data_IF_125544217226
#
_entry.id   IF_125544217226
#
_cell.length_a   1.000
_cell.length_b   1.000
_cell.length_c   1.000
_cell.angle_alpha   90.00
_cell.angle_beta   90.00
_cell.angle_gamma   90.00
#
_symmetry.space_group_name_H-M   'P 1'
#
loop_
_entity.id
_entity.type
_entity.pdbx_description
1 polymer ?
#
# COMPACT_ATOMS: atom_id res chain seq x y z
N UNK A 1 8.58 -5.85 -11.92
CA UNK A 1 7.93 -4.78 -11.79
C UNK A 1 8.28 -3.68 -10.54
N UNK A 2 8.22 -2.33 -10.82
CA UNK A 2 8.43 -1.51 -9.45
C UNK A 2 6.40 -1.42 -9.39
N UNK A 3 7.52 -1.20 -7.35
CA UNK A 3 6.41 -1.18 -6.72
C UNK A 3 6.49 -0.80 -5.23
N UNK A 4 5.43 0.49 -4.77
CA UNK A 4 5.20 1.00 -3.27
C UNK A 4 4.95 -0.05 -2.83
N UNK A 5 5.01 0.05 -1.40
CA UNK A 5 3.69 -0.88 -0.82
C UNK A 5 3.71 0.00 0.75
N UNK A 6 2.42 0.06 1.37
CA UNK A 6 2.05 0.66 2.50
C UNK A 6 1.47 -0.45 3.43
N UNK A 7 1.90 0.59 4.56
CA UNK A 7 1.40 0.11 5.82
C UNK A 7 0.79 0.79 6.90
N UNK A 8 -0.15 0.47 7.45
CA UNK A 8 -0.79 1.64 8.35
C UNK A 8 -0.85 1.39 9.55
N UNK A 9 -0.08 2.33 10.16
CA UNK A 9 0.77 1.92 12.03
C UNK A 9 -0.05 2.45 12.67
N UNK A 10 -1.58 2.67 12.16
CA UNK A 10 -2.29 3.50 13.10
C UNK A 10 -4.03 2.65 13.00
N UNK A 11 -3.83 1.31 12.64
CA UNK A 11 -4.99 0.55 12.62
C UNK A 11 -4.83 -0.46 13.37
N UNK A 12 -5.78 -1.11 13.72
CA UNK A 12 -5.79 -2.39 14.92
C UNK A 12 -6.56 -3.36 14.10
N UNK A 13 -6.53 -4.53 13.18
CA UNK A 13 -7.16 -5.40 12.61
C UNK A 13 -7.54 -6.40 13.16
N UNK A 14 -8.69 -6.64 12.37
CA UNK A 14 -9.93 -7.98 12.77
C UNK A 14 -9.85 -7.88 15.10
N UNK A 15 -9.62 -7.10 15.63
CA UNK A 15 -9.04 -7.27 16.90
C UNK A 15 -7.74 -7.83 17.55
N UNK A 16 -7.08 -7.27 16.48
CA UNK A 16 -5.44 -7.34 17.37
C UNK A 16 -5.14 -6.36 17.75
N UNK A 17 -3.92 -6.54 18.40
CA UNK A 17 -3.16 -5.25 18.78
C UNK A 17 -2.53 -4.70 17.41
N UNK A 18 -2.02 -3.06 17.85
CA UNK A 18 -1.76 -2.85 16.72
C UNK A 18 -0.06 -3.06 16.34
N UNK A 19 0.34 -3.63 17.08
CA UNK A 19 2.03 -4.27 16.93
C UNK A 19 1.85 -5.40 15.83
N UNK A 20 0.52 -6.02 15.75
CA UNK A 20 0.42 -7.53 15.82
C UNK A 20 -0.34 -7.49 14.29
N UNK A 21 -1.10 -5.92 14.29
CA UNK A 21 -1.57 -5.55 12.91
C UNK A 21 -0.44 -4.85 11.99
N UNK A 22 0.41 -4.18 12.51
CA UNK A 22 1.77 -3.87 11.87
C UNK A 22 1.98 -5.30 10.93
N UNK A 23 2.70 -6.10 11.82
CA UNK A 23 3.81 -7.42 11.47
C UNK A 23 2.49 -8.14 10.45
N UNK A 24 1.40 -8.48 10.63
CA UNK A 24 0.66 -9.16 9.22
C UNK A 24 0.57 -8.59 8.32
N UNK A 25 0.88 -7.67 8.46
CA UNK A 25 0.75 -6.10 7.20
C UNK A 25 2.32 -6.47 6.87
N UNK A 26 2.98 -6.53 7.62
CA UNK A 26 4.42 -6.29 6.69
C UNK A 26 4.70 -7.75 5.97
N UNK A 27 4.76 -8.95 6.87
CA UNK A 27 4.62 -9.89 6.35
C UNK A 27 4.28 -10.68 5.18
N UNK A 28 2.95 -10.67 5.09
CA UNK A 28 1.78 -10.86 4.11
C UNK A 28 2.57 -9.81 3.02
N UNK A 29 2.76 -8.81 3.08
CA UNK A 29 3.33 -7.77 1.81
C UNK A 29 4.57 -8.02 1.36
N UNK A 30 5.23 -8.22 2.36
CA UNK A 30 6.64 -9.10 2.06
C UNK A 30 6.90 -10.24 1.41
N UNK A 31 5.95 -11.29 1.78
CA UNK A 31 6.03 -12.44 0.89
C UNK A 31 5.82 -12.26 -0.32
N UNK A 32 4.54 -11.49 -1.01
CA UNK A 32 3.67 -11.44 -2.09
C UNK A 32 4.88 -10.34 -2.88
N UNK A 33 5.83 -9.45 -2.10
CA UNK A 33 6.68 -8.78 -3.14
C UNK A 33 7.98 -9.72 -3.52
N UNK A 34 7.94 -10.65 -2.89
CA UNK A 34 9.50 -11.57 -2.88
C UNK A 34 8.66 -12.36 -3.94
N UNK A 35 7.49 -13.07 -3.53
CA UNK A 35 7.03 -13.98 -5.17
C UNK A 35 7.25 -13.67 -5.96
N UNK A 36 6.39 -12.48 -6.02
CA UNK A 36 6.13 -11.90 -7.15
C UNK A 36 7.09 -11.07 -7.83
N UNK A 37 8.70 -10.95 -7.11
CA UNK A 37 9.96 -10.00 -7.69
C UNK A 37 9.63 -8.96 -7.59
N UNK A 38 8.62 -8.32 -7.14
CA UNK A 38 8.89 -6.65 -6.64
C UNK A 38 9.85 -6.16 -6.53
N UNK A 39 10.29 -5.03 -7.45
CA UNK A 39 11.22 -3.82 -7.13
C UNK A 39 10.72 -2.63 -6.05
N UNK A 40 11.06 -2.99 -4.91
CA UNK A 40 10.52 -1.80 -4.17
C UNK A 40 11.22 -0.42 -4.53
N UNK A 41 10.47 0.34 -4.73
CA UNK A 41 11.08 1.68 -4.74
C UNK A 41 10.78 2.77 -3.73
N UNK A 42 11.57 3.55 -3.35
CA UNK A 42 11.34 4.67 -2.02
C UNK A 42 12.02 5.65 -2.81
N UNK A 43 11.48 7.16 -2.76
CA UNK A 43 11.89 8.43 -3.09
C UNK A 43 12.40 9.19 -1.82
N UNK A 44 12.12 9.01 -0.75
CA UNK A 44 12.65 10.26 0.21
C UNK A 44 13.58 9.26 0.69
N UNK A 45 14.86 9.25 0.74
CA UNK A 45 16.39 8.91 1.20
C UNK A 45 16.56 8.66 2.33
N UNK A 46 15.57 9.60 2.92
CA UNK A 46 15.65 9.71 4.78
C UNK A 46 14.34 8.86 5.01
N UNK A 47 13.86 7.99 4.72
CA UNK A 47 13.16 7.01 4.93
C UNK A 47 12.80 5.94 5.35
N UNK A 48 13.11 5.55 6.97
CA UNK A 48 13.68 4.80 7.75
C UNK A 48 12.88 3.29 7.06
N UNK A 49 11.82 3.55 6.79
CA UNK A 49 11.19 1.44 5.95
C UNK A 49 11.32 2.12 4.63
N UNK A 50 11.53 0.65 4.64
CA UNK A 50 11.21 0.49 2.61
C UNK A 50 9.40 0.47 2.07
N UNK A 51 8.94 1.29 3.32
CA UNK A 51 7.38 1.26 2.87
C UNK A 51 6.71 2.22 3.29
N UNK A 52 5.69 3.19 2.64
CA UNK A 52 4.36 4.22 3.45
C UNK A 52 3.85 3.81 4.31
N UNK A 53 3.75 5.00 4.99
CA UNK A 53 2.85 5.08 6.21
C UNK A 53 1.87 5.74 6.18
N UNK A 54 1.88 7.30 5.39
CA UNK A 54 1.06 8.33 5.78
C UNK A 54 0.87 8.50 4.15
N UNK A 55 -0.36 7.98 3.45
CA UNK A 55 -1.12 8.15 1.97
C UNK A 55 -0.21 9.19 1.09
N UNK A 56 -0.67 10.66 2.52
CA UNK A 56 -0.40 12.36 2.26
C UNK A 56 1.03 12.39 1.64
N UNK A 57 2.12 11.89 2.31
CA UNK A 57 3.49 11.30 1.91
C UNK A 57 3.70 11.12 0.81
N UNK A 58 3.08 9.56 0.78
CA UNK A 58 2.98 8.83 -0.47
C UNK A 58 2.90 10.06 -1.57
N UNK A 59 1.68 10.55 -1.33
CA UNK A 59 1.03 11.13 -2.94
C UNK A 59 1.89 12.57 -3.46
N UNK A 60 2.81 13.09 -1.69
CA UNK A 60 3.54 14.26 -2.56
C UNK A 60 4.78 13.79 -2.84
N UNK A 61 5.24 12.89 -2.87
CA UNK A 61 6.60 12.19 -3.11
C UNK A 61 6.17 11.99 -4.70
N UNK A 62 5.08 11.55 -5.00
CA UNK A 62 4.86 10.98 -6.49
C UNK A 62 4.54 12.27 -7.59
N UNK A 63 4.08 13.43 -6.56
CA UNK A 63 3.71 14.42 -7.43
C UNK A 63 5.25 15.39 -7.70
N UNK A 64 5.92 15.37 -6.81
CA UNK A 64 7.13 15.65 -7.18
C UNK A 64 7.80 14.85 -8.02
N UNK A 65 8.29 13.83 -7.88
CA UNK A 65 9.12 12.89 -9.00
C UNK A 65 8.34 12.59 -10.58
N UNK A 66 7.14 13.02 -10.51
CA UNK A 66 6.48 13.00 -11.84
C UNK A 66 6.96 11.37 -12.59
N UNK A 67 6.78 10.56 -11.96
CA UNK A 67 6.64 9.37 -11.80
C UNK A 67 5.65 8.37 -12.04
N UNK A 68 5.48 7.12 -13.25
CA UNK A 68 4.96 6.34 -13.26
C UNK A 68 5.48 4.96 -12.78
N UNK A 69 4.38 4.12 -11.71
CA UNK A 69 4.98 3.42 -10.98
C UNK A 69 4.31 1.76 -11.28
N UNK A 70 4.52 0.93 -11.26
CA UNK A 70 3.90 -0.29 -11.75
C UNK A 70 2.91 -0.74 -11.00
N UNK A 71 3.07 -0.89 -9.66
CA UNK A 71 2.32 -1.09 -8.59
C UNK A 71 1.58 -0.73 -6.99
N UNK A 72 0.78 0.15 -6.94
CA UNK A 72 1.09 0.18 -4.75
C UNK A 72 -0.02 -0.79 -4.44
N UNK A 73 0.87 -1.19 -3.56
CA UNK A 73 0.71 -2.50 -2.57
C UNK A 73 -0.08 -1.85 -1.26
N UNK A 74 -1.29 -2.82 -0.86
CA UNK A 74 -1.37 -2.74 0.70
C UNK A 74 -1.78 -4.09 1.34
N UNK A 75 -2.23 -4.38 2.44
CA UNK A 75 -2.74 -5.63 2.75
C UNK A 75 -3.70 -5.92 2.67
N UNK A 76 -5.15 -5.32 3.55
CA UNK A 76 -6.55 -4.97 2.91
C UNK A 76 -7.41 -4.10 2.77
N UNK A 77 -8.30 -3.83 2.22
CA UNK A 77 -9.26 -2.63 2.00
C UNK A 77 -9.13 -1.55 3.62
N UNK A 78 -9.41 -2.65 4.45
CA UNK A 78 -9.17 -2.17 5.74
C UNK A 78 -8.51 -1.02 6.20
N UNK A 79 -6.79 -1.34 5.83
CA UNK A 79 -6.05 -0.60 6.10
C UNK A 79 -6.23 0.39 5.32
N UNK A 80 -6.94 1.30 4.11
CA UNK A 80 -6.76 2.20 3.41
C UNK A 80 -8.13 3.05 3.37
N UNK A 81 -8.78 2.27 4.21
CA UNK A 81 -10.21 2.91 3.91
C UNK A 81 -10.80 4.39 4.43
N UNK A 82 -10.30 4.40 5.69
CA UNK A 82 -10.00 5.74 6.57
C UNK A 82 -9.64 7.19 5.79
N UNK A 83 -8.63 6.70 4.98
CA UNK A 83 -7.99 7.75 3.88
C UNK A 83 -8.91 7.99 2.36
N UNK A 84 -9.67 6.90 2.06
CA UNK A 84 -10.73 6.82 0.71
C UNK A 84 -11.83 7.50 1.09
N UNK A 85 -12.34 7.05 2.17
CA UNK A 85 -13.39 8.01 3.14
C UNK A 85 -13.37 9.35 3.16
N UNK A 86 -11.81 9.48 4.09
CA UNK A 86 -11.93 10.89 4.49
C UNK A 86 -11.37 12.25 3.18
N UNK A 87 -10.82 11.23 1.84
CA UNK A 87 -9.78 12.20 1.05
C UNK A 87 -10.57 11.67 -0.46
N UNK A 88 -11.61 11.36 -0.85
CA UNK A 88 -11.72 10.69 -1.59
C UNK A 88 -11.40 11.10 -3.37
N UNK A 89 -11.06 12.17 -3.51
CA UNK A 89 -10.12 13.02 -4.38
C UNK A 89 -8.57 12.59 -4.42
N UNK A 90 -8.36 12.98 -3.10
CA UNK A 90 -6.68 12.69 -2.95
C UNK A 90 -6.59 10.92 -3.58
N UNK A 91 -7.82 10.10 -3.42
CA UNK A 91 -7.76 8.42 -3.05
C UNK A 91 -7.55 8.02 -4.44
N UNK A 92 -8.12 8.92 -5.71
CA UNK A 92 -8.14 8.77 -7.18
C UNK A 92 -7.00 9.63 -7.45
N UNK A 93 -6.56 10.48 -7.40
CA UNK A 93 -5.40 11.15 -7.80
C UNK A 93 -4.06 10.24 -7.81
N UNK A 94 -4.28 9.85 -6.47
CA UNK A 94 -2.85 8.63 -5.63
C UNK A 94 -2.78 7.26 -6.83
N UNK A 95 -3.91 6.85 -7.22
CA UNK A 95 -4.27 5.73 -7.72
C UNK A 95 -4.09 6.20 -9.21
N UNK A 96 -4.00 6.96 -9.83
CA UNK A 96 -3.25 7.54 -11.06
C UNK A 96 -2.02 7.35 -11.64
N UNK A 97 -1.02 7.29 -10.29
CA UNK A 97 0.21 7.42 -10.64
C UNK A 97 0.75 6.17 -10.45
N UNK A 98 -0.36 4.92 -10.59
CA UNK A 98 -0.37 3.81 -10.51
C UNK A 98 -0.65 2.68 -11.50
N UNK A 99 -0.14 1.53 -12.15
CA UNK A 99 -0.39 1.11 -13.57
C UNK A 99 -1.68 0.05 -12.66
N UNK A 100 -1.51 -0.54 -11.70
CA UNK A 100 -2.35 -1.70 -10.53
C UNK A 100 -2.22 -0.87 -9.17
N UNK A 101 -3.54 -1.73 -8.15
CA UNK A 101 -3.09 -1.50 -7.39
C UNK A 101 -3.84 -3.10 -6.76
N UNK A 102 -3.41 -3.01 -5.75
CA UNK A 102 -3.31 -4.56 -5.05
C UNK A 102 -3.16 -4.66 -3.71
N UNK A 103 -4.74 -5.46 -3.53
CA UNK A 103 -4.75 -5.83 -1.98
C UNK A 103 -4.03 -7.09 -1.40
N UNK A 104 -3.38 -7.83 -0.49
CA UNK A 104 -2.21 -8.94 -0.11
C UNK A 104 -3.44 -9.50 0.92
N UNK A 105 -4.03 -9.08 1.31
CA UNK A 105 -4.63 -10.41 2.07
C UNK A 105 -5.33 -11.16 2.10
N UNK A 106 -5.08 -12.30 2.52
CA UNK A 106 -5.37 -13.75 2.03
C UNK A 106 -7.00 -14.00 1.60
N UNK A 107 -7.29 -14.07 0.67
CA UNK A 107 -8.17 -14.21 -0.47
C UNK A 107 -8.33 -15.64 0.29
N UNK A 108 -8.96 -16.23 1.68
CA UNK A 108 -9.66 -17.82 1.55
C UNK A 108 -10.61 -17.50 -0.04
N UNK A 109 -9.97 -18.55 -0.84
CA UNK A 109 -10.12 -18.73 -2.41
C UNK A 109 -11.35 -17.48 -2.89
N UNK A 110 -10.91 -17.24 -4.05
CA UNK A 110 -12.00 -16.62 -4.95
C UNK A 110 -10.87 -14.97 -5.61
N UNK A 111 -10.14 -15.64 -6.85
CA UNK A 111 -9.65 -14.22 -7.45
C UNK A 111 -10.79 -13.32 -7.84
N UNK A 112 -10.73 -12.59 -7.20
CA UNK A 112 -11.36 -10.88 -7.61
C UNK A 112 -10.20 -10.25 -7.52
N UNK A 113 -10.00 -10.06 -9.08
CA UNK A 113 -9.25 -8.88 -9.24
C UNK A 113 -10.42 -7.63 -9.37
N UNK A 114 -10.49 -6.91 -8.26
CA UNK A 114 -11.18 -5.66 -8.33
C UNK A 114 -10.55 -4.50 -9.30
N UNK A 115 -10.60 -4.16 -10.50
CA UNK A 115 -10.24 -3.33 -11.38
C UNK A 115 -11.67 -2.34 -11.05
N UNK A 116 -11.11 -1.15 -10.43
CA UNK A 116 -11.40 -0.38 -9.94
C UNK A 116 -10.94 1.39 -10.24
#
# INVERSE_FOLDING_TARGET
MQGIYFINDRICLDGLSKEESIVIQEQSLKNFINEQKIKVVKFNPYQLNDYYTIPHALLYDLKKEKVSIDCFLYYSSQVIEDFIYSYPAKWLILKSFFKEVISVEKQNDLNIREVV
#
